data_IF_660265397936
#
_entry.id   IF_660265397936
#
_cell.length_a   1.000
_cell.length_b   1.000
_cell.length_c   1.000
_cell.angle_alpha   90.00
_cell.angle_beta   90.00
_cell.angle_gamma   90.00
#
_symmetry.space_group_name_H-M   'P 1'
#
loop_
_entity.id
_entity.type
_entity.pdbx_description
1 polymer ?
#
# COMPACT_ATOMS: atom_id res chain seq x y z
N UNK A 1 3.31 -35.30 -24.56
CA UNK A 1 4.71 -35.64 -24.54
C UNK A 1 4.92 -36.79 -25.58
N UNK A 2 4.95 -35.71 -26.93
CA UNK A 2 5.24 -37.06 -28.11
C UNK A 2 6.60 -38.03 -27.97
N UNK A 3 6.05 -39.04 -27.80
CA UNK A 3 7.77 -39.85 -28.22
C UNK A 3 8.30 -40.08 -28.98
N UNK A 4 9.19 -38.71 -28.77
CA UNK A 4 10.48 -39.83 -29.94
C UNK A 4 10.74 -40.60 -29.93
N UNK A 5 10.38 -41.24 -31.55
CA UNK A 5 10.72 -42.56 -31.76
C UNK A 5 11.75 -42.80 -31.83
N UNK A 6 12.40 -43.27 -30.25
CA UNK A 6 13.69 -43.97 -30.62
C UNK A 6 14.34 -44.43 -31.57
N UNK A 7 13.36 -45.15 -32.38
CA UNK A 7 13.79 -45.84 -33.59
C UNK A 7 14.01 -44.93 -34.80
N UNK A 8 13.42 -43.46 -35.24
CA UNK A 8 13.50 -43.07 -36.41
C UNK A 8 15.24 -41.77 -35.66
N UNK A 9 15.23 -41.68 -34.00
CA UNK A 9 16.20 -41.29 -34.14
C UNK A 9 17.70 -41.91 -33.96
N UNK A 10 17.82 -43.58 -33.45
CA UNK A 10 18.16 -44.25 -33.71
C UNK A 10 19.24 -44.47 -35.26
N UNK A 11 17.95 -44.99 -36.32
CA UNK A 11 17.62 -44.39 -37.76
C UNK A 11 18.40 -43.46 -38.27
N UNK A 12 18.59 -42.26 -37.78
CA UNK A 12 19.32 -41.57 -38.50
C UNK A 12 20.52 -41.22 -37.75
N UNK A 13 21.14 -41.61 -36.58
CA UNK A 13 22.31 -41.49 -36.02
C UNK A 13 23.11 -43.09 -37.10
N UNK A 14 22.65 -43.37 -37.15
CA UNK A 14 23.52 -44.90 -38.12
C UNK A 14 23.19 -45.05 -39.24
N UNK A 15 22.85 -44.06 -39.99
CA UNK A 15 22.39 -43.67 -41.26
C UNK A 15 23.26 -43.86 -42.57
N UNK A 16 24.57 -43.72 -42.22
CA UNK A 16 25.86 -43.90 -42.90
C UNK A 16 26.76 -44.79 -42.48
N UNK A 17 26.69 -45.88 -41.64
CA UNK A 17 27.11 -46.96 -41.42
C UNK A 17 26.68 -48.38 -41.18
N UNK A 18 27.78 -48.87 -41.88
CA UNK A 18 26.92 -50.55 -42.06
C UNK A 18 27.46 -51.32 -40.89
N UNK A 19 26.39 -51.08 -39.47
CA UNK A 19 26.15 -51.96 -38.27
C UNK A 19 25.72 -53.50 -38.73
N UNK A 20 26.58 -54.81 -37.88
CA UNK A 20 24.96 -55.68 -38.26
C UNK A 20 23.80 -54.78 -37.25
N UNK A 21 22.95 -56.05 -37.24
CA UNK A 21 21.54 -55.65 -37.25
C UNK A 21 21.44 -56.48 -35.79
N UNK A 22 22.39 -57.83 -35.22
CA UNK A 22 23.10 -57.46 -33.75
C UNK A 22 23.40 -56.82 -32.70
N UNK A 23 24.30 -55.32 -33.51
CA UNK A 23 24.74 -54.85 -32.59
C UNK A 23 23.71 -53.52 -32.36
N UNK A 24 23.06 -53.25 -33.31
CA UNK A 24 22.21 -52.29 -33.39
C UNK A 24 21.16 -52.59 -32.28
N UNK A 25 20.39 -53.81 -32.51
CA UNK A 25 19.40 -54.46 -31.16
C UNK A 25 20.35 -54.29 -29.84
N UNK A 26 21.58 -54.31 -30.03
CA UNK A 26 22.21 -54.23 -27.99
C UNK A 26 22.47 -53.09 -28.46
N UNK A 27 22.74 -52.20 -28.81
CA UNK A 27 23.49 -50.86 -28.61
C UNK A 27 21.42 -49.70 -28.40
N UNK A 28 20.71 -50.42 -28.89
CA UNK A 28 19.27 -49.77 -28.83
C UNK A 28 18.54 -50.29 -27.35
N UNK A 29 18.96 -51.54 -26.98
CA UNK A 29 18.22 -51.99 -25.41
C UNK A 29 19.64 -51.35 -24.43
N UNK A 30 20.38 -50.74 -24.59
CA UNK A 30 21.20 -50.63 -23.49
C UNK A 30 21.00 -49.15 -23.57
N UNK A 31 20.65 -48.48 -24.72
CA UNK A 31 20.06 -46.66 -24.92
C UNK A 31 18.86 -46.63 -24.48
N UNK A 32 18.06 -47.17 -25.01
CA UNK A 32 16.62 -47.53 -24.59
C UNK A 32 16.43 -47.64 -22.65
N UNK A 33 17.36 -48.72 -22.22
CA UNK A 33 17.63 -49.04 -20.40
C UNK A 33 18.32 -47.34 -20.06
N UNK A 34 19.34 -46.79 -20.49
CA UNK A 34 19.85 -45.76 -20.12
C UNK A 34 19.30 -44.19 -19.84
N UNK A 35 18.54 -44.04 -20.78
CA UNK A 35 17.25 -43.60 -21.08
C UNK A 35 16.55 -43.61 -20.41
N UNK A 36 15.78 -44.58 -20.38
CA UNK A 36 14.68 -45.06 -18.89
C UNK A 36 14.92 -44.83 -17.88
N UNK A 37 16.24 -45.38 -17.31
CA UNK A 37 16.80 -45.03 -15.78
C UNK A 37 17.08 -43.28 -15.89
N UNK A 38 17.32 -42.68 -17.16
CA UNK A 38 17.27 -41.52 -16.70
C UNK A 38 16.02 -40.62 -16.91
N UNK A 39 14.75 -41.13 -17.26
CA UNK A 39 13.46 -40.80 -17.31
C UNK A 39 12.77 -40.68 -15.72
N UNK A 40 13.30 -41.80 -15.14
CA UNK A 40 12.88 -42.57 -13.82
C UNK A 40 13.72 -41.47 -13.03
N UNK A 41 15.42 -41.79 -12.57
CA UNK A 41 16.15 -40.55 -12.09
C UNK A 41 15.46 -38.91 -12.00
N UNK A 42 15.01 -38.51 -12.96
CA UNK A 42 14.03 -36.82 -12.98
C UNK A 42 12.84 -37.51 -12.71
N UNK A 43 12.17 -38.40 -12.69
CA UNK A 43 10.74 -38.37 -12.01
C UNK A 43 10.85 -38.67 -10.53
N UNK A 44 11.40 -38.73 -10.17
CA UNK A 44 11.83 -39.32 -8.77
C UNK A 44 12.30 -38.14 -7.80
N UNK A 45 13.48 -37.16 -8.47
CA UNK A 45 13.60 -36.17 -8.49
C UNK A 45 12.61 -34.61 -8.36
N UNK A 46 11.71 -34.82 -9.28
CA UNK A 46 10.42 -33.91 -8.95
C UNK A 46 9.57 -34.75 -8.47
N UNK A 47 9.46 -36.19 -8.11
CA UNK A 47 8.79 -36.54 -7.00
C UNK A 47 8.92 -35.66 -5.97
N UNK A 48 10.13 -35.73 -5.39
CA UNK A 48 10.36 -35.53 -4.15
C UNK A 48 10.80 -34.10 -3.50
N UNK A 49 11.22 -33.28 -4.85
CA UNK A 49 10.80 -31.50 -4.96
C UNK A 49 9.28 -31.60 -4.62
N UNK A 50 8.32 -32.17 -5.14
CA UNK A 50 7.16 -32.10 -4.96
C UNK A 50 6.45 -32.35 -3.42
N UNK A 51 6.94 -33.16 -2.98
CA UNK A 51 6.79 -33.69 -1.90
C UNK A 51 7.28 -32.80 -0.92
N UNK A 52 8.31 -31.99 -1.08
CA UNK A 52 9.00 -31.40 0.20
C UNK A 52 8.33 -29.92 -0.08
N UNK A 53 7.95 -29.20 -1.25
CA UNK A 53 6.84 -28.19 -1.29
C UNK A 53 5.67 -28.26 -0.98
N UNK A 54 5.17 -29.42 -0.80
CA UNK A 54 3.38 -30.10 -0.14
C UNK A 54 3.81 -29.59 1.14
N UNK A 55 4.75 -30.11 1.70
CA UNK A 55 5.25 -30.34 3.10
C UNK A 55 5.25 -29.46 3.83
N UNK A 56 6.07 -27.75 3.05
CA UNK A 56 6.24 -27.05 3.83
C UNK A 56 5.18 -25.75 3.51
N UNK A 57 4.14 -26.01 2.45
CA UNK A 57 3.01 -25.11 1.81
C UNK A 57 1.75 -25.40 2.71
N UNK A 58 1.83 -26.88 3.30
CA UNK A 58 0.87 -27.55 4.49
C UNK A 58 1.38 -27.20 5.88
N UNK A 59 2.57 -26.99 6.17
CA UNK A 59 3.03 -26.09 7.07
C UNK A 59 2.86 -24.86 7.68
N UNK A 60 2.99 -24.13 6.54
CA UNK A 60 2.49 -22.86 6.21
C UNK A 60 0.51 -22.42 6.49
N UNK A 61 0.02 -23.28 5.70
CA UNK A 61 -1.35 -23.08 5.88
C UNK A 61 -1.90 -23.68 7.22
N UNK A 62 -1.28 -24.38 7.57
CA UNK A 62 -2.02 -25.22 8.94
C UNK A 62 -0.98 -24.41 10.46
N UNK A 63 0.12 -23.43 10.21
CA UNK A 63 0.67 -22.69 10.92
C UNK A 63 -0.56 -21.23 10.58
N UNK A 64 -0.60 -20.96 9.79
CA UNK A 64 -1.43 -19.55 9.35
C UNK A 64 -2.86 -19.89 9.42
N UNK A 65 -3.86 -20.78 10.00
CA UNK A 65 -4.95 -20.95 9.98
C UNK A 65 -4.66 -21.19 11.56
N UNK A 66 -4.03 -22.00 12.48
CA UNK A 66 -4.11 -22.13 13.65
C UNK A 66 -4.06 -20.87 14.06
N UNK A 67 -3.06 -19.57 13.51
CA UNK A 67 -2.99 -18.55 14.12
C UNK A 67 -4.33 -17.69 14.31
N UNK A 68 -4.72 -17.79 12.80
CA UNK A 68 -5.92 -17.12 12.54
C UNK A 68 -7.19 -17.54 13.20
N UNK A 69 -7.22 -19.01 13.48
CA UNK A 69 -8.51 -19.13 14.62
C UNK A 69 -8.44 -18.98 16.19
N UNK A 70 -6.75 -18.92 16.72
CA UNK A 70 -6.41 -18.42 17.58
C UNK A 70 -6.80 -16.83 18.21
N UNK A 71 -6.52 -16.26 17.08
CA UNK A 71 -7.01 -14.50 17.02
C UNK A 71 -8.31 -14.54 16.97
N UNK A 72 -9.54 -15.22 16.13
CA UNK A 72 -10.71 -14.94 15.87
C UNK A 72 -11.29 -16.10 17.86
N UNK A 73 -10.79 -16.64 18.45
CA UNK A 73 -11.07 -17.68 19.67
C UNK A 73 -10.67 -16.50 20.91
N UNK A 74 -10.01 -15.46 20.48
CA UNK A 74 -9.24 -14.43 21.60
C UNK A 74 -10.31 -13.53 21.24
N UNK A 75 -10.42 -13.22 20.35
CA UNK A 75 -11.68 -12.21 19.92
C UNK A 75 -12.77 -12.62 20.61
N UNK A 76 -13.88 -13.89 20.40
CA UNK A 76 -14.55 -14.01 20.93
C UNK A 76 -14.46 -14.02 22.05
N UNK A 77 -13.48 -14.63 22.81
CA UNK A 77 -13.24 -14.34 24.10
C UNK A 77 -13.45 -13.59 25.27
N UNK A 78 -12.33 -12.32 24.56
CA UNK A 78 -12.44 -11.59 25.18
C UNK A 78 -13.91 -10.28 24.98
N UNK A 79 -14.19 -10.41 24.09
CA UNK A 79 -16.01 -9.56 23.48
C UNK A 79 -16.84 -10.26 24.53
N UNK A 80 -16.65 -11.70 25.15
CA UNK A 80 -17.75 -12.46 26.07
C UNK A 80 -17.32 -11.95 27.17
N UNK A 81 -16.21 -11.78 27.25
CA UNK A 81 -15.65 -11.33 28.91
C UNK A 81 -16.41 -9.83 28.87
N UNK A 82 -15.79 -9.12 28.44
CA UNK A 82 -16.49 -7.86 28.28
C UNK A 82 -17.51 -7.83 28.19
N UNK A 83 -18.39 -8.40 27.53
CA UNK A 83 -20.33 -8.69 27.58
C UNK A 83 -20.99 -9.35 28.95
N UNK A 84 -20.22 -10.01 29.52
CA UNK A 84 -20.23 -10.49 30.88
C UNK A 84 -20.43 -9.50 32.12
N UNK A 85 -19.18 -8.81 31.92
CA UNK A 85 -18.77 -7.97 32.67
C UNK A 85 -19.83 -6.87 32.64
N UNK A 86 -20.10 -5.77 31.30
CA UNK A 86 -21.12 -5.03 31.49
C UNK A 86 -22.17 -5.73 32.22
N UNK A 87 -22.80 -6.84 31.59
CA UNK A 87 -24.53 -7.12 31.91
C UNK A 87 -24.02 -7.53 33.34
N UNK A 88 -23.11 -8.10 34.12
CA UNK A 88 -22.71 -8.66 35.82
C UNK A 88 -22.85 -7.01 36.58
N UNK A 89 -22.12 -5.96 35.83
CA UNK A 89 -22.02 -4.81 36.47
C UNK A 89 -23.49 -3.74 36.55
N UNK A 90 -24.51 -4.31 35.35
CA UNK A 90 -25.44 -3.31 35.33
C UNK A 90 -26.41 -4.54 36.12
N UNK A 91 -26.28 -5.47 36.59
CA UNK A 91 -27.04 -6.48 37.57
C UNK A 91 -27.03 -5.71 38.78
N UNK A 92 -25.15 -5.71 39.50
CA UNK A 92 -25.09 -5.40 40.49
C UNK A 92 -25.69 -4.08 40.88
N UNK A 93 -25.48 -2.71 39.51
CA UNK A 93 -26.53 -1.57 39.97
C UNK A 93 -27.47 -1.77 40.04
N UNK A 94 -28.01 -1.97 39.20
CA UNK A 94 -29.54 -2.58 39.65
C UNK A 94 -30.27 -2.81 40.91
N UNK A 95 -29.46 -4.02 41.58
CA UNK A 95 -29.27 -4.52 43.18
C UNK A 95 -28.96 -3.39 43.83
N UNK A 96 -28.07 -2.92 43.56
CA UNK A 96 -27.82 -1.73 44.46
C UNK A 96 -28.65 -0.85 44.19
N UNK A 97 -29.15 -0.51 43.50
CA UNK A 97 -30.30 0.76 43.12
C UNK A 97 -31.68 0.15 44.03
N UNK A 98 -31.93 -0.88 43.65
CA UNK A 98 -33.29 -1.40 44.24
C UNK A 98 -33.22 -1.53 45.62
N UNK A 99 -32.06 -2.30 46.42
CA UNK A 99 -31.78 -2.62 47.74
C UNK A 99 -31.78 -0.69 48.02
N UNK A 100 -30.91 0.32 47.64
CA UNK A 100 -30.60 1.71 48.08
C UNK A 100 -32.38 2.34 48.04
N UNK A 101 -33.13 1.86 47.13
CA UNK A 101 -34.70 2.43 47.14
C UNK A 101 -35.45 1.86 48.24
N UNK A 102 -35.42 0.35 47.92
CA UNK A 102 -36.19 -0.13 49.79
C UNK A 102 -35.57 0.44 50.93
N UNK A 103 -34.15 0.41 50.85
CA UNK A 103 -33.82 1.38 52.37
C UNK A 103 -34.54 2.59 52.48
N UNK A 104 -34.44 3.44 51.18
CA UNK A 104 -34.76 4.75 51.69
C UNK A 104 -36.69 4.39 52.00
N UNK A 105 -37.58 3.57 50.99
CA UNK A 105 -38.60 3.55 51.55
C UNK A 105 -39.17 3.29 53.15
N UNK A 106 -38.00 2.24 53.52
CA UNK A 106 -38.00 1.36 54.83
C UNK A 106 -37.73 2.41 55.71
N UNK A 107 -37.16 3.61 55.58
CA UNK A 107 -36.63 4.75 56.86
C UNK A 107 -37.75 5.76 56.21
N UNK A 108 -38.41 6.20 55.15
CA UNK A 108 -39.37 6.91 55.07
C UNK A 108 -41.03 6.27 55.86
N UNK A 109 -40.70 5.01 55.67
CA UNK A 109 -41.70 4.54 56.89
C UNK A 109 -42.11 3.96 57.84
N UNK A 110 -40.35 4.31 58.27
CA UNK A 110 -40.25 4.09 59.95
C UNK A 110 -40.31 5.76 60.30
N UNK A 111 -40.17 6.71 59.68
CA UNK A 111 -39.99 8.05 60.15
C UNK A 111 -41.65 9.30 60.25
N UNK A 112 -42.72 8.33 59.36
CA UNK A 112 -43.83 8.83 59.58
C UNK A 112 -44.00 9.87 58.38
N UNK A 113 -42.72 10.40 57.49
CA UNK A 113 -42.27 11.63 56.24
C UNK A 113 -42.94 11.01 55.20
N UNK A 114 -44.56 11.52 55.31
CA UNK A 114 -45.66 11.73 54.15
C UNK A 114 -44.88 11.85 52.92
N UNK A 115 -44.17 10.96 51.96
CA UNK A 115 -44.02 11.63 50.81
C UNK A 115 -44.57 13.22 50.18
N UNK A 116 -44.69 14.01 49.92
CA UNK A 116 -45.70 14.91 49.33
C UNK A 116 -45.96 14.32 47.60
N UNK A 117 -46.82 13.74 47.39
CA UNK A 117 -47.64 13.19 46.42
C UNK A 117 -47.22 13.79 45.12
N UNK A 118 -46.73 15.28 45.34
CA UNK A 118 -46.11 16.39 44.41
C UNK A 118 -44.73 15.47 43.95
N UNK A 119 -44.69 14.77 42.75
CA UNK A 119 -43.84 14.23 42.30
C UNK A 119 -42.65 15.64 41.68
N UNK A 120 -41.78 15.94 42.82
CA UNK A 120 -40.78 17.04 42.29
C UNK A 120 -40.01 15.94 41.12
N UNK A 121 -40.10 17.53 40.13
CA UNK A 121 -39.60 16.83 38.71
C UNK A 121 -38.49 16.33 38.73
N UNK A 122 -37.20 15.93 39.44
CA UNK A 122 -35.84 16.33 39.58
C UNK A 122 -35.43 14.81 38.34
N UNK A 123 -36.32 14.16 38.59
CA UNK A 123 -36.07 12.70 37.71
C UNK A 123 -36.11 12.76 36.11
N UNK A 124 -37.38 13.68 36.04
CA UNK A 124 -37.74 13.95 34.33
C UNK A 124 -36.46 15.19 33.87
N UNK A 125 -36.35 16.29 35.09
CA UNK A 125 -35.13 17.14 35.04
C UNK A 125 -33.84 16.34 34.26
N UNK A 126 -33.79 15.42 35.42
CA UNK A 126 -32.10 14.70 34.92
C UNK A 126 -32.13 14.32 33.97
N UNK A 127 -33.86 13.34 33.36
CA UNK A 127 -33.33 12.81 31.86
C UNK A 127 -33.08 13.54 31.09
N UNK A 128 -34.04 14.65 31.12
CA UNK A 128 -34.03 15.76 30.03
C UNK A 128 -32.42 16.60 29.81
N UNK A 129 -31.97 16.56 31.18
CA UNK A 129 -31.02 17.38 31.17
C UNK A 129 -29.59 15.68 30.68
N UNK A 130 -30.20 14.64 30.89
CA UNK A 130 -28.64 13.78 29.94
C UNK A 130 -29.29 13.81 28.68
N UNK A 131 -30.28 13.77 28.12
CA UNK A 131 -31.00 13.66 26.64
C UNK A 131 -29.75 14.99 26.10
N UNK A 132 -29.60 16.13 26.71
CA UNK A 132 -29.50 17.51 26.29
C UNK A 132 -27.87 17.06 26.28
N UNK A 133 -27.43 16.74 27.21
CA UNK A 133 -25.87 16.44 27.48
C UNK A 133 -25.16 15.32 26.24
N UNK A 134 -26.20 14.12 25.97
CA UNK A 134 -26.01 13.31 24.99
C UNK A 134 -25.75 13.79 23.49
N UNK A 135 -26.94 14.91 23.33
CA UNK A 135 -27.03 15.01 21.88
C UNK A 135 -25.56 16.96 21.50
N UNK A 136 -25.45 17.22 23.06
CA UNK A 136 -24.31 17.80 22.88
C UNK A 136 -22.97 17.06 22.44
N UNK A 137 -22.98 16.14 23.32
CA UNK A 137 -21.85 15.46 23.13
C UNK A 137 -21.80 14.89 21.24
N UNK A 138 -22.78 14.47 21.02
CA UNK A 138 -22.94 14.22 19.39
C UNK A 138 -22.45 15.27 18.67
N UNK A 139 -23.01 16.29 19.04
CA UNK A 139 -23.09 17.62 17.93
C UNK A 139 -20.95 17.97 17.79
N UNK A 140 -20.38 17.80 19.30
CA UNK A 140 -19.02 18.01 19.37
C UNK A 140 -18.41 16.74 18.75
N UNK A 141 -18.79 15.87 18.61
CA UNK A 141 -18.12 14.79 18.07
C UNK A 141 -18.29 14.97 16.66
N UNK A 142 -19.62 15.26 16.41
CA UNK A 142 -19.41 15.63 14.42
C UNK A 142 -18.97 16.94 14.38
N UNK A 143 -18.73 17.91 14.99
CA UNK A 143 -17.70 18.84 14.85
C UNK A 143 -16.55 18.42 14.68
N UNK A 144 -16.08 17.94 15.64
CA UNK A 144 -14.68 17.02 16.04
C UNK A 144 -14.22 16.60 14.45
N UNK A 145 -15.23 15.47 14.23
CA UNK A 145 -15.05 14.65 13.03
C UNK A 145 -14.74 15.65 11.81
N UNK A 146 -15.78 16.62 11.36
CA UNK A 146 -15.62 17.55 10.07
C UNK A 146 -14.40 18.31 10.50
N UNK A 147 -13.67 19.00 11.66
CA UNK A 147 -12.42 19.35 11.97
C UNK A 147 -11.32 18.75 11.62
N UNK A 148 -11.37 17.09 11.31
CA UNK A 148 -10.18 16.09 12.03
C UNK A 148 -10.30 15.73 10.03
N UNK A 149 -11.59 15.93 9.24
CA UNK A 149 -11.50 15.92 7.67
C UNK A 149 -10.91 17.22 7.10
N UNK A 150 -11.19 17.93 7.81
CA UNK A 150 -10.62 19.32 6.91
C UNK A 150 -9.28 19.84 7.54
N UNK A 151 -8.69 19.59 8.85
CA UNK A 151 -7.43 19.62 8.80
C UNK A 151 -6.36 18.40 8.31
N UNK A 152 -6.97 17.25 7.79
CA UNK A 152 -6.35 16.36 6.91
C UNK A 152 -6.46 16.83 5.57
N UNK A 153 -7.40 17.23 5.51
CA UNK A 153 -7.39 17.44 4.02
C UNK A 153 -6.56 19.09 3.68
N UNK A 154 -6.07 19.62 4.42
CA UNK A 154 -5.49 21.13 4.44
C UNK A 154 -4.28 20.21 4.53
N UNK A 155 -3.47 19.30 5.59
CA UNK A 155 -2.18 18.94 5.75
C UNK A 155 -2.02 18.10 4.18
N UNK A 156 -2.68 17.49 3.79
CA UNK A 156 -2.57 16.57 2.60
C UNK A 156 -2.24 17.33 1.06
N UNK A 157 -3.40 18.75 1.38
CA UNK A 157 -3.19 20.23 0.23
C UNK A 157 -1.29 20.51 0.72
N UNK A 158 -0.90 20.47 1.81
CA UNK A 158 0.28 21.34 1.65
C UNK A 158 1.32 20.35 1.45
N UNK A 159 1.15 19.14 1.55
CA UNK A 159 2.42 17.89 1.16
C UNK A 159 2.50 17.57 -0.16
N UNK A 160 1.05 17.95 -0.90
CA UNK A 160 1.11 17.75 -2.06
C UNK A 160 1.17 19.07 -3.21
N UNK A 161 1.07 20.38 -1.89
CA UNK A 161 2.10 21.53 -2.85
C UNK A 161 3.26 21.60 -2.65
N UNK A 162 4.19 20.90 -1.40
CA UNK A 162 5.04 20.70 -1.44
C UNK A 162 5.75 19.60 -2.22
N UNK A 163 5.36 18.83 -2.59
CA UNK A 163 6.04 17.85 -3.52
C UNK A 163 5.86 18.25 -4.76
N UNK A 164 5.13 19.05 -5.40
CA UNK A 164 4.69 19.35 -6.78
C UNK A 164 5.20 21.15 -7.24
N UNK A 165 6.06 21.80 -5.88
CA UNK A 165 6.71 23.18 -6.74
C UNK A 165 7.77 22.84 -7.71
N UNK A 166 8.26 21.39 -7.88
CA UNK A 166 9.51 21.81 -8.79
C UNK A 166 8.94 21.07 -9.91
N UNK A 167 7.61 20.77 -10.05
CA UNK A 167 6.74 20.54 -11.50
C UNK A 167 6.19 21.81 -12.37
N UNK A 168 6.30 21.52 -13.84
CA UNK A 168 5.16 22.44 -14.38
C UNK A 168 4.12 22.29 -14.61
N UNK A 169 3.30 23.34 -14.83
CA UNK A 169 1.58 23.10 -14.81
C UNK A 169 0.93 21.83 -15.40
N UNK A 170 1.65 21.28 -16.62
CA UNK A 170 1.08 20.40 -17.61
C UNK A 170 1.76 18.86 -16.40
N UNK A 171 2.95 18.91 -15.91
CA UNK A 171 2.61 17.89 -15.58
C UNK A 171 2.28 17.79 -13.96
N UNK A 172 1.47 18.56 -13.14
CA UNK A 172 1.16 19.43 -12.30
C UNK A 172 -0.34 18.12 -12.38
N UNK A 173 -1.10 19.05 -13.65
CA UNK A 173 -2.28 17.92 -13.85
C UNK A 173 -2.46 16.24 -13.71
N UNK A 174 -1.31 16.05 -14.33
CA UNK A 174 -0.84 14.66 -14.56
C UNK A 174 -0.91 14.13 -13.22
N UNK A 175 0.27 14.73 -12.24
CA UNK A 175 0.33 14.33 -10.89
C UNK A 175 -0.77 13.90 -10.09
N UNK A 176 -2.02 15.44 -10.24
CA UNK A 176 -3.11 15.35 -9.32
C UNK A 176 -3.81 14.24 -9.83
N UNK A 177 -4.00 13.59 -10.71
CA UNK A 177 -5.09 12.96 -11.37
C UNK A 177 -4.24 11.54 -10.75
N UNK A 178 -2.77 11.08 -10.50
CA UNK A 178 -2.22 10.07 -10.23
C UNK A 178 -2.89 10.32 -8.64
N UNK A 179 -2.39 11.49 -7.91
CA UNK A 179 -2.16 10.96 -6.66
C UNK A 179 -4.11 11.32 -6.10
N UNK A 180 -4.58 11.40 -6.86
CA UNK A 180 -6.33 11.07 -6.21
C UNK A 180 -6.58 9.69 -5.68
N UNK A 181 -5.68 8.43 -6.29
CA UNK A 181 -5.54 7.30 -5.54
C UNK A 181 -4.98 6.85 -4.71
N UNK A 182 -4.22 8.13 -3.66
CA UNK A 182 -3.25 7.78 -3.31
C UNK A 182 -4.26 8.20 -1.66
N UNK A 183 -3.97 6.96 -0.60
CA UNK A 183 -4.91 7.20 0.47
C UNK A 183 -4.31 8.04 1.33
N UNK A 184 -4.66 8.97 2.04
CA UNK A 184 -4.07 9.04 3.26
C UNK A 184 -3.91 8.91 4.36
N UNK A 185 -2.89 8.03 4.81
CA UNK A 185 -2.72 7.43 6.06
C UNK A 185 -2.40 7.97 6.76
N UNK A 186 -0.66 8.73 7.09
CA UNK A 186 0.30 9.43 7.69
C UNK A 186 1.02 10.48 6.79
N UNK A 187 1.70 11.65 7.23
CA UNK A 187 2.04 12.59 6.92
C UNK A 187 3.03 11.91 6.69
N UNK A 188 4.10 11.68 6.90
CA UNK A 188 5.31 10.73 6.29
C UNK A 188 4.89 10.18 5.23
N UNK A 189 4.29 9.14 5.54
CA UNK A 189 3.95 8.25 4.44
C UNK A 189 3.30 8.16 3.29
N UNK A 190 2.29 9.64 3.20
CA UNK A 190 1.79 10.47 2.21
C UNK A 190 2.67 11.01 1.45
N UNK A 191 4.01 11.65 2.12
CA UNK A 191 5.41 12.54 1.41
C UNK A 191 5.81 11.42 0.63
N UNK A 192 6.23 10.23 1.25
CA UNK A 192 6.93 9.10 1.01
C UNK A 192 6.23 8.38 -0.54
N UNK A 193 4.99 8.12 -0.61
CA UNK A 193 4.35 7.81 -1.42
C UNK A 193 4.16 8.50 -2.86
N UNK A 194 4.06 9.91 -2.56
CA UNK A 194 3.91 10.81 -3.37
C UNK A 194 5.50 11.05 -3.81
N UNK A 195 6.36 10.53 -3.17
CA UNK A 195 7.58 11.33 -3.51
C UNK A 195 8.09 9.77 -4.81
N UNK A 196 7.73 8.67 -4.04
CA UNK A 196 7.68 7.58 -5.16
C UNK A 196 7.13 7.97 -6.17
N UNK A 197 6.08 8.43 -6.31
CA UNK A 197 5.29 8.62 -7.61
C UNK A 197 5.85 9.30 -8.74
N UNK A 198 6.42 10.49 -8.26
CA UNK A 198 6.89 11.56 -8.24
C UNK A 198 8.33 11.23 -9.28
N UNK A 199 8.95 10.21 -8.84
CA UNK A 199 10.26 9.72 -9.13
C UNK A 199 10.23 8.65 -10.12
N UNK A 200 9.09 7.81 -10.23
CA UNK A 200 8.56 6.51 -11.12
C UNK A 200 7.78 7.33 -12.54
N UNK A 201 7.51 8.17 -12.78
CA UNK A 201 6.30 9.00 -13.50
C UNK A 201 7.18 10.45 -14.28
N UNK A 202 7.95 10.83 -13.34
CA UNK A 202 8.71 11.99 -13.58
C UNK A 202 10.22 11.94 -13.49
N UNK A 203 10.93 10.83 -14.13
CA UNK A 203 12.24 10.67 -13.30
C UNK A 203 13.25 11.93 -13.74
N UNK A 204 13.78 12.52 -12.94
CA UNK A 204 14.63 13.55 -12.88
C UNK A 204 15.84 13.32 -13.76
N UNK A 205 15.70 13.57 -14.83
CA UNK A 205 16.72 13.21 -15.48
C UNK A 205 17.96 14.43 -14.67
N UNK A 206 19.47 13.44 -14.15
CA UNK A 206 20.59 13.92 -13.62
C UNK A 206 20.41 15.07 -14.57
N UNK A 207 20.84 16.32 -14.10
CA UNK A 207 21.49 17.29 -14.93
C UNK A 207 23.21 16.79 -15.22
N UNK A 208 23.11 16.49 -16.61
CA UNK A 208 24.21 15.81 -16.78
C UNK A 208 24.13 15.47 -18.56
N UNK A 209 24.71 16.07 -19.11
CA UNK A 209 25.03 15.64 -21.04
C UNK A 209 24.28 15.28 -21.66
N UNK A 210 24.27 16.78 -22.52
CA UNK A 210 23.66 16.67 -24.12
C UNK A 210 24.08 15.34 -24.84
N UNK A 211 23.68 14.24 -24.76
CA UNK A 211 23.46 13.17 -26.55
C UNK A 211 22.70 13.41 -26.79
N UNK A 212 23.15 14.30 -28.11
CA UNK A 212 22.11 14.20 -28.81
C UNK A 212 21.54 12.74 -29.59
N UNK A 213 20.35 12.73 -29.14
CA UNK A 213 19.78 12.02 -30.74
C UNK A 213 18.54 12.26 -31.00
N UNK A 214 18.84 13.35 -31.58
CA UNK A 214 17.39 14.07 -32.61
C UNK A 214 16.78 13.28 -33.30
N UNK A 215 15.82 12.52 -33.48
CA UNK A 215 14.79 11.80 -34.35
C UNK A 215 14.94 12.79 -35.62
N UNK A 216 15.13 12.71 -36.60
CA UNK A 216 15.05 13.34 -37.89
C UNK A 216 13.47 13.71 -38.71
N UNK A 217 12.66 14.50 -38.04
CA UNK A 217 11.39 14.32 -38.66
C UNK A 217 11.41 15.52 -39.55
N UNK A 218 11.56 15.60 -40.56
CA UNK A 218 11.67 16.87 -41.66
C UNK A 218 9.97 17.75 -41.18
N UNK A 219 10.33 19.04 -41.53
CA UNK A 219 9.31 20.12 -41.95
C UNK A 219 10.11 21.75 -42.51
N UNK A 220 9.88 21.84 -43.53
CA UNK A 220 10.41 22.86 -44.02
C UNK A 220 10.06 24.57 -43.37
N UNK A 221 10.17 25.30 -42.83
CA UNK A 221 9.93 26.63 -42.88
C UNK A 221 10.82 27.73 -42.00
N UNK A 222 11.56 28.63 -42.84
CA UNK A 222 11.72 29.96 -42.46
C UNK A 222 12.16 30.53 -41.29
N UNK A 223 13.42 31.17 -41.13
CA UNK A 223 13.89 32.60 -40.69
C UNK A 223 14.88 32.83 -38.58
N UNK A 224 15.63 33.07 -38.80
CA UNK A 224 16.22 32.77 -37.25
C UNK A 224 16.03 34.39 -37.11
N UNK A 225 15.41 34.90 -36.05
CA UNK A 225 15.12 35.83 -35.75
C UNK A 225 16.27 36.10 -34.39
N UNK A 226 16.91 37.16 -35.79
CA UNK A 226 18.08 38.39 -35.19
C UNK A 226 17.78 39.29 -33.78
N UNK A 227 18.36 39.03 -32.63
CA UNK A 227 18.05 40.16 -31.25
C UNK A 227 18.86 40.66 -31.46
N UNK A 228 19.06 41.85 -32.34
CA UNK A 228 19.79 43.39 -32.26
C UNK A 228 19.53 44.46 -30.70
N UNK A 229 19.78 43.57 -29.92
CA UNK A 229 19.58 44.44 -28.65
C UNK A 229 21.09 45.34 -29.01
N UNK A 230 21.45 46.83 -29.09
CA UNK A 230 22.40 47.79 -29.44
C UNK A 230 22.68 47.94 -28.34
N UNK A 231 22.68 47.29 -27.26
CA UNK A 231 22.89 47.67 -25.22
C UNK A 231 24.45 46.76 -25.49
N UNK A 232 23.58 45.09 -25.68
CA UNK A 232 24.65 44.30 -25.68
C UNK A 232 25.66 43.93 -26.25
N UNK A 233 26.11 45.07 -27.41
CA UNK A 233 27.17 45.08 -28.61
C UNK A 233 28.01 46.08 -28.11
N UNK A 234 27.20 47.43 -27.43
CA UNK A 234 28.29 48.08 -26.57
C UNK A 234 29.01 47.64 -25.84
N UNK A 235 28.29 46.25 -25.38
CA UNK A 235 29.26 46.09 -23.68
C UNK A 235 30.37 44.96 -24.33
N UNK A 236 29.74 44.18 -25.46
CA UNK A 236 31.12 42.85 -26.21
C UNK A 236 32.05 43.76 -26.54
N UNK A 237 31.98 45.07 -27.40
CA UNK A 237 32.91 45.74 -28.13
C UNK A 237 33.50 46.80 -26.96
N UNK A 238 32.94 46.89 -26.01
CA UNK A 238 34.25 47.33 -24.85
C UNK A 238 35.00 46.20 -23.93
N UNK A 239 34.28 45.27 -23.80
CA UNK A 239 35.21 44.37 -23.52
C UNK A 239 36.34 43.70 -24.66
N UNK A 240 35.75 44.04 -25.67
CA UNK A 240 37.44 43.61 -26.85
C UNK A 240 37.93 44.53 -26.89
N UNK A 241 37.76 45.89 -26.65
CA UNK A 241 38.86 46.66 -26.55
C UNK A 241 39.75 46.74 -25.36
N UNK A 242 39.38 46.66 -24.50
CA UNK A 242 39.58 46.65 -22.68
C UNK A 242 40.75 44.96 -22.77
N UNK A 243 40.35 44.44 -23.84
CA UNK A 243 41.40 43.03 -23.70
C UNK A 243 42.44 43.44 -25.04
N UNK A 244 42.51 44.28 -25.56
CA UNK A 244 43.22 45.15 -27.17
C UNK A 244 44.46 45.79 -25.95
N UNK A 245 43.70 46.95 -25.17
CA UNK A 245 44.78 47.44 -24.13
C UNK A 245 45.56 47.04 -23.10
N UNK A 246 45.02 46.04 -22.60
CA UNK A 246 46.18 44.84 -21.56
C UNK A 246 47.54 44.10 -22.70
N UNK A 247 47.25 44.09 -23.81
CA UNK A 247 48.28 43.30 -25.00
C UNK A 247 49.01 44.25 -25.34
N UNK A 248 49.11 45.44 -25.01
CA UNK A 248 49.96 46.44 -25.59
C UNK A 248 50.84 47.06 -24.20
N UNK A 249 50.50 46.53 -23.20
CA UNK A 249 51.45 47.11 -22.14
C UNK A 249 52.27 45.80 -21.36
N UNK A 250 52.55 45.08 -22.31
CA UNK A 250 53.72 44.01 -21.57
C UNK A 250 54.71 44.56 -23.07
#
# INVERSE_FOLDING_TARGET
MESADVDECMGALFSDETLSEEFASKVRVIFEAAVNAKIEDYSNEIHESYDEVIKEQMVDVVSNLSEKLDDYLNYVVTEWMEENELAVERGVKSDIAESFVDGIKSLFENHYIDVPNERYDVLDELFEANEQLQNQLNEQIEKNVDLFNELTSARAQEIFSESTQDLTDTQKEKFIDLAKNVSYEDEQSFAGKLHTLKENYFPVQPEGILTESVDTMLEEGTTPVTFNDSSMNAYVNHLANQMKHQKKSD
#
